data_IF_932708417229
#
_entry.id   IF_932708417229
#
_cell.length_a   1.000
_cell.length_b   1.000
_cell.length_c   1.000
_cell.angle_alpha   90.00
_cell.angle_beta   90.00
_cell.angle_gamma   90.00
#
_symmetry.space_group_name_H-M   'P 1'
#
loop_
_entity.id
_entity.type
_entity.pdbx_description
1 polymer ?
#
# COMPACT_ATOMS: atom_id res chain seq x y z
N UNK A 1 37.99 -31.07 -74.47
CA UNK A 1 36.74 -31.48 -73.00
C UNK A 1 36.88 -31.22 -71.24
N UNK A 2 36.49 -29.54 -71.26
CA UNK A 2 36.87 -29.14 -70.03
C UNK A 2 35.84 -29.30 -69.01
N UNK A 3 35.12 -29.89 -68.03
CA UNK A 3 34.13 -30.15 -66.75
C UNK A 3 34.14 -29.15 -66.62
N UNK A 4 33.32 -28.01 -66.20
CA UNK A 4 33.04 -26.94 -65.36
C UNK A 4 32.56 -27.51 -63.96
N UNK A 5 33.06 -27.55 -63.30
CA UNK A 5 31.95 -27.91 -61.51
C UNK A 5 31.78 -26.79 -61.04
N UNK A 6 30.75 -26.46 -61.31
CA UNK A 6 29.27 -25.54 -60.14
C UNK A 6 29.49 -25.81 -58.97
N UNK A 7 30.22 -24.83 -58.28
CA UNK A 7 30.14 -24.95 -56.39
C UNK A 7 29.35 -24.09 -55.88
N UNK A 8 27.97 -24.79 -55.86
CA UNK A 8 26.69 -24.13 -55.10
C UNK A 8 27.49 -24.58 -53.73
N UNK A 9 27.51 -22.67 -53.42
CA UNK A 9 27.83 -22.11 -52.14
C UNK A 9 26.56 -22.39 -51.09
N UNK A 10 26.00 -22.93 -50.07
CA UNK A 10 24.96 -23.11 -49.74
C UNK A 10 25.38 -21.86 -47.97
N UNK A 11 24.59 -20.97 -48.05
CA UNK A 11 24.57 -19.80 -47.05
C UNK A 11 23.90 -20.47 -46.32
N UNK A 12 24.40 -20.57 -44.91
CA UNK A 12 22.97 -20.59 -43.91
C UNK A 12 22.27 -19.58 -43.01
N UNK A 13 21.35 -19.02 -43.95
CA UNK A 13 20.39 -18.19 -43.41
C UNK A 13 19.78 -18.22 -41.78
N UNK A 14 21.05 -17.40 -41.02
CA UNK A 14 21.19 -17.19 -39.39
C UNK A 14 19.70 -16.21 -39.33
N UNK A 15 18.04 -17.01 -38.94
CA UNK A 15 17.37 -16.42 -38.85
C UNK A 15 17.89 -15.56 -37.06
N UNK A 16 18.22 -14.57 -36.60
CA UNK A 16 17.97 -14.11 -35.45
C UNK A 16 16.58 -13.63 -35.33
N UNK A 17 15.61 -14.46 -34.69
CA UNK A 17 14.69 -14.10 -34.79
C UNK A 17 15.40 -13.04 -32.88
N UNK A 18 15.01 -11.65 -33.54
CA UNK A 18 15.17 -11.09 -32.23
C UNK A 18 13.69 -10.58 -32.15
N UNK A 19 13.25 -11.08 -30.84
CA UNK A 19 11.57 -11.06 -30.36
C UNK A 19 12.19 -9.54 -29.76
N UNK A 20 10.95 -8.91 -30.08
CA UNK A 20 11.53 -7.29 -29.32
C UNK A 20 11.36 -7.25 -27.98
N UNK A 21 12.39 -7.17 -26.75
CA UNK A 21 12.65 -7.51 -25.53
C UNK A 21 11.09 -6.55 -25.42
N UNK A 22 10.29 -7.23 -24.80
CA UNK A 22 9.39 -6.42 -24.14
C UNK A 22 9.77 -5.59 -22.78
N UNK A 23 9.19 -4.09 -23.79
CA UNK A 23 9.70 -2.86 -22.42
C UNK A 23 9.46 -3.30 -20.86
N UNK A 24 10.78 -3.48 -20.41
CA UNK A 24 10.56 -4.09 -18.74
C UNK A 24 9.47 -3.10 -18.23
N UNK A 25 8.98 -3.55 -17.26
CA UNK A 25 7.62 -2.32 -16.60
C UNK A 25 8.49 -1.51 -15.57
N UNK A 26 9.17 -0.37 -15.60
CA UNK A 26 9.76 0.46 -14.63
C UNK A 26 9.10 0.29 -12.95
N UNK A 27 9.26 -0.92 -12.39
CA UNK A 27 8.55 -1.09 -10.89
C UNK A 27 8.74 0.14 -9.89
N UNK A 28 9.50 0.96 -10.01
CA UNK A 28 10.14 2.11 -9.34
C UNK A 28 8.87 2.88 -9.52
N UNK A 29 8.53 3.43 -10.63
CA UNK A 29 7.83 4.37 -11.60
C UNK A 29 6.35 3.80 -10.85
N UNK A 30 5.98 2.04 -11.01
CA UNK A 30 4.57 1.67 -10.30
C UNK A 30 4.63 1.91 -8.93
N UNK A 31 5.68 1.83 -8.30
CA UNK A 31 5.53 1.79 -7.11
C UNK A 31 5.10 3.18 -6.39
N UNK A 32 6.15 4.04 -7.40
CA UNK A 32 5.47 5.79 -7.31
C UNK A 32 4.48 6.43 -7.29
N UNK A 33 3.25 5.53 -7.95
CA UNK A 33 2.28 5.68 -8.92
C UNK A 33 1.12 5.23 -7.68
N UNK A 34 1.60 3.85 -7.26
CA UNK A 34 0.82 3.00 -6.20
C UNK A 34 0.61 4.50 -4.82
N UNK A 35 1.25 4.63 -4.55
CA UNK A 35 1.67 5.86 -3.06
C UNK A 35 1.00 7.13 -3.51
N UNK A 36 1.40 7.20 -5.03
CA UNK A 36 0.33 8.57 -5.38
C UNK A 36 -1.16 8.43 -5.37
N UNK A 37 -1.47 7.00 -5.87
CA UNK A 37 -2.94 6.99 -5.62
C UNK A 37 -3.78 6.60 -4.52
N UNK A 38 -2.70 5.93 -3.25
CA UNK A 38 -3.44 6.52 -1.93
C UNK A 38 -3.70 7.89 -1.42
N UNK A 39 -2.48 8.56 -1.85
CA UNK A 39 -2.86 9.99 -1.57
C UNK A 39 -3.91 10.26 -2.19
N UNK A 40 -4.07 10.48 -3.38
CA UNK A 40 -5.58 11.04 -3.63
C UNK A 40 -6.98 10.40 -3.84
N UNK A 41 -6.67 9.02 -3.17
CA UNK A 41 -7.60 8.64 -2.46
C UNK A 41 -8.45 7.81 -3.82
N UNK A 42 -7.55 7.36 -4.71
CA UNK A 42 -8.27 7.27 -5.99
C UNK A 42 -8.02 5.51 -6.25
N UNK A 43 -9.85 4.88 -5.41
CA UNK A 43 -9.68 3.51 -5.93
C UNK A 43 -9.70 2.88 -7.19
N UNK A 44 -10.04 3.55 -7.77
CA UNK A 44 -9.79 2.75 -9.50
C UNK A 44 -8.27 2.86 -10.13
N UNK A 45 -6.95 3.70 -9.95
CA UNK A 45 -5.76 3.62 -9.66
C UNK A 45 -5.18 2.97 -9.10
N UNK A 46 -5.43 2.63 -7.65
CA UNK A 46 -5.01 1.81 -6.92
C UNK A 46 -5.24 0.42 -7.27
N UNK A 47 -6.59 -0.22 -7.56
CA UNK A 47 -7.00 -1.47 -8.13
C UNK A 47 -6.50 -1.99 -9.29
N UNK A 48 -6.48 -0.78 -9.89
CA UNK A 48 -5.45 -1.51 -11.90
C UNK A 48 -4.21 -1.86 -11.21
N UNK A 49 -3.28 -0.72 -10.38
CA UNK A 49 -2.25 -1.55 -10.41
C UNK A 49 -2.04 -2.46 -9.41
N UNK A 50 -3.10 -3.43 -8.88
CA UNK A 50 -3.20 -4.79 -8.96
C UNK A 50 -3.13 -5.90 -9.48
N UNK A 51 -2.71 -6.93 -9.64
CA UNK A 51 -2.44 -7.87 -10.34
C UNK A 51 -3.74 -8.75 -10.67
N UNK A 52 -4.26 -9.68 -9.54
CA UNK A 52 -5.59 -10.27 -9.55
C UNK A 52 -6.58 -9.69 -8.43
N UNK A 53 -5.96 -9.55 -6.99
CA UNK A 53 -6.12 -9.57 -5.48
C UNK A 53 -5.81 -8.52 -5.21
N UNK A 54 -6.11 -8.02 -4.14
CA UNK A 54 -5.08 -7.07 -2.64
C UNK A 54 -4.85 -7.66 -1.83
N UNK A 55 -3.71 -8.02 -1.97
CA UNK A 55 -2.65 -9.08 -0.70
C UNK A 55 -2.02 -7.52 0.08
N UNK A 56 -2.03 -8.02 1.51
CA UNK A 56 -1.62 -6.96 2.31
C UNK A 56 -0.81 -8.49 3.17
N UNK A 57 0.65 -8.34 3.45
CA UNK A 57 0.75 -8.67 4.87
C UNK A 57 1.73 -7.79 5.63
N UNK A 58 1.36 -7.65 7.13
CA UNK A 58 1.88 -7.00 8.28
C UNK A 58 2.40 -7.99 9.18
N UNK A 59 3.69 -7.92 8.81
CA UNK A 59 4.75 -8.96 9.88
C UNK A 59 3.94 -10.41 9.54
N UNK A 60 3.22 -10.42 10.73
CA UNK A 60 2.62 -11.85 10.74
C UNK A 60 1.09 -12.36 9.79
N UNK A 61 0.75 -11.49 10.30
CA UNK A 61 -1.10 -11.28 9.54
C UNK A 61 -0.61 -10.70 8.14
N UNK A 62 -1.64 -12.09 7.56
CA UNK A 62 -2.01 -11.42 6.13
C UNK A 62 -3.44 -11.62 5.91
N UNK A 63 -3.73 -10.99 5.10
CA UNK A 63 -4.67 -10.59 4.32
C UNK A 63 -4.85 -10.63 2.76
N UNK A 64 -5.98 -11.03 2.41
CA UNK A 64 -6.06 -11.26 0.73
C UNK A 64 -7.65 -10.35 0.46
N UNK A 65 -7.92 -9.77 -0.11
CA UNK A 65 -9.11 -8.96 -0.73
C UNK A 65 -9.37 -9.37 -2.04
N UNK A 66 -10.77 -9.78 -2.65
CA UNK A 66 -10.91 -9.62 -3.78
C UNK A 66 -11.00 -7.93 -4.32
N UNK A 67 -10.56 -7.83 -5.71
CA UNK A 67 -10.67 -6.44 -5.74
C UNK A 67 -11.94 -5.18 -5.04
N UNK A 68 -12.85 -6.27 -5.17
CA UNK A 68 -14.52 -5.36 -4.52
C UNK A 68 -14.13 -5.34 -3.24
N UNK A 69 -13.94 -6.18 -2.50
CA UNK A 69 -13.75 -6.01 -1.30
C UNK A 69 -13.02 -5.34 -0.40
N UNK A 70 -11.68 -4.80 -1.18
CA UNK A 70 -10.61 -4.17 -0.71
C UNK A 70 -11.88 -2.27 -0.82
N UNK A 71 -12.28 -1.98 -0.97
CA UNK A 71 -13.26 -0.99 -1.93
C UNK A 71 -13.54 -0.72 0.11
N UNK A 72 -13.93 -1.61 0.66
CA UNK A 72 -14.45 -1.53 2.18
C UNK A 72 -13.25 -0.59 2.83
N UNK A 73 -12.64 -1.43 2.96
CA UNK A 73 -11.24 -1.28 3.65
C UNK A 73 -10.53 0.33 3.12
N UNK A 74 -10.41 0.56 1.80
CA UNK A 74 -10.49 1.70 1.13
C UNK A 74 -10.90 3.13 1.96
N UNK A 75 -12.41 2.07 1.90
CA UNK A 75 -13.00 3.73 2.25
C UNK A 75 -12.82 3.88 3.64
N UNK A 76 -12.94 3.23 4.33
CA UNK A 76 -12.74 3.23 6.14
C UNK A 76 -11.33 4.53 6.19
N UNK A 77 -9.95 3.89 5.50
CA UNK A 77 -9.12 4.36 5.53
C UNK A 77 -8.74 5.90 4.85
N UNK A 78 -9.38 6.14 3.43
CA UNK A 78 -9.77 7.60 3.25
C UNK A 78 -10.19 8.23 4.29
N UNK A 79 -11.47 8.17 4.73
CA UNK A 79 -11.71 9.13 5.74
C UNK A 79 -10.70 9.70 6.30
N UNK A 80 -9.46 8.81 7.13
CA UNK A 80 -8.58 9.36 8.09
C UNK A 80 -7.74 10.53 7.30
N UNK A 81 -8.23 10.66 6.32
CA UNK A 81 -7.10 11.39 4.51
C UNK A 81 -5.51 11.03 4.98
N UNK A 82 -4.96 10.19 5.21
CA UNK A 82 -3.74 9.67 5.23
C UNK A 82 -2.91 10.40 4.62
N UNK A 83 -2.05 11.15 4.61
CA UNK A 83 -0.57 11.75 3.88
C UNK A 83 0.40 10.14 3.92
N UNK A 84 0.87 9.75 2.92
CA UNK A 84 1.84 9.20 2.30
C UNK A 84 3.20 9.68 1.96
N UNK A 85 4.26 9.20 2.60
CA UNK A 85 5.37 9.76 2.24
C UNK A 85 6.71 8.75 1.70
N UNK A 86 6.93 8.80 0.32
CA UNK A 86 8.59 7.96 0.22
C UNK A 86 9.75 8.60 0.87
N UNK A 87 10.27 8.20 1.68
CA UNK A 87 11.21 8.09 2.03
C UNK A 87 12.46 7.88 1.23
N UNK A 88 12.37 6.24 1.12
CA UNK A 88 13.41 5.55 0.25
C UNK A 88 12.57 4.69 -0.62
N UNK A 89 13.43 4.28 -1.40
CA UNK A 89 12.69 3.49 -2.74
C UNK A 89 13.90 2.73 -3.14
N UNK A 90 14.21 1.26 -3.28
CA UNK A 90 15.09 0.82 -3.99
C UNK A 90 14.31 -0.49 -4.74
N UNK A 91 15.26 -1.01 -5.40
CA UNK A 91 15.19 -2.24 -6.24
C UNK A 91 15.70 -3.58 -5.94
N UNK A 92 14.90 -4.34 -5.24
CA UNK A 92 15.53 -5.76 -4.58
C UNK A 92 15.58 -6.73 -5.33
N UNK A 93 16.37 -7.30 -5.53
CA UNK A 93 16.36 -8.79 -6.29
C UNK A 93 15.07 -10.07 -6.33
N UNK A 94 14.37 -10.04 -7.67
CA UNK A 94 13.63 -10.99 -8.21
C UNK A 94 11.96 -9.77 -8.20
N UNK A 95 11.56 -9.41 -8.84
CA UNK A 95 10.36 -8.47 -9.07
C UNK A 95 9.95 -7.59 -7.93
N UNK A 96 10.98 -6.88 -6.87
CA UNK A 96 10.84 -6.65 -5.95
C UNK A 96 10.83 -4.82 -5.98
N UNK A 97 10.31 -4.00 -4.92
CA UNK A 97 10.91 -2.85 -4.53
C UNK A 97 10.25 -2.83 -3.28
N UNK A 98 12.06 -2.39 -2.57
CA UNK A 98 11.21 -1.98 -1.10
C UNK A 98 11.44 -0.45 -0.85
N UNK A 99 10.55 0.02 0.09
CA UNK A 99 10.04 1.22 0.19
C UNK A 99 10.01 1.40 1.63
N UNK A 100 10.86 2.60 2.36
CA UNK A 100 10.22 3.73 3.34
C UNK A 100 9.13 4.33 3.26
N UNK A 101 8.15 4.09 3.92
CA UNK A 101 7.20 5.18 3.98
C UNK A 101 6.86 5.66 5.47
N UNK A 102 6.81 7.16 5.29
CA UNK A 102 6.00 7.88 6.41
C UNK A 102 4.27 7.64 6.34
N UNK A 103 3.25 7.71 7.19
CA UNK A 103 2.36 7.54 7.24
C UNK A 103 1.44 8.61 8.44
N UNK A 104 0.78 9.75 7.95
CA UNK A 104 0.50 10.54 8.97
C UNK A 104 -0.62 11.07 8.48
N UNK A 105 -2.06 11.13 9.64
CA UNK A 105 -3.18 11.66 9.50
C UNK A 105 -3.95 11.64 10.57
N UNK A 106 -5.12 12.33 10.67
CA UNK A 106 -5.77 13.51 12.44
C UNK A 106 -5.54 12.01 13.35
N UNK A 107 -6.07 10.70 12.65
CA UNK A 107 -5.90 9.83 14.01
C UNK A 107 -4.44 9.35 14.66
N UNK A 108 -3.69 9.23 12.99
CA UNK A 108 -2.03 8.43 13.84
C UNK A 108 -1.48 9.97 14.29
N UNK A 109 -1.86 11.43 13.89
CA UNK A 109 -1.29 12.34 14.76
C UNK A 109 -1.78 12.34 16.15
N UNK A 110 -3.18 12.24 16.19
CA UNK A 110 -4.09 12.57 17.80
C UNK A 110 -3.49 11.18 18.90
N UNK A 111 -2.86 9.64 17.60
CA UNK A 111 -2.73 8.62 18.93
C UNK A 111 -1.69 8.65 19.14
N UNK A 112 -0.55 9.38 18.68
CA UNK A 112 1.17 9.49 18.43
C UNK A 112 2.12 10.91 18.20
N UNK A 113 1.78 11.36 18.12
CA UNK A 113 1.87 13.07 17.55
C UNK A 113 2.73 13.07 16.46
N UNK A 114 3.27 11.68 16.04
CA UNK A 114 4.59 11.39 14.88
C UNK A 114 3.94 10.80 13.39
N UNK A 115 4.42 10.80 12.63
CA UNK A 115 3.94 9.63 11.53
C UNK A 115 4.72 8.36 12.26
N UNK A 116 3.70 7.39 11.65
CA UNK A 116 4.44 5.92 11.05
C UNK A 116 5.63 5.96 10.35
N UNK A 117 6.58 5.20 10.35
CA UNK A 117 7.92 4.91 9.13
C UNK A 117 7.44 3.50 9.43
N UNK A 118 7.47 2.84 8.28
CA UNK A 118 7.45 1.81 8.07
C UNK A 118 8.21 1.27 7.20
N UNK A 119 8.92 -0.22 6.54
CA UNK A 119 9.69 -0.84 5.08
C UNK A 119 8.83 -1.22 4.70
N UNK A 120 8.30 -1.80 3.72
CA UNK A 120 7.31 -2.43 2.85
C UNK A 120 8.31 -2.80 1.76
N UNK A 121 8.14 -4.08 1.42
CA UNK A 121 8.40 -4.58 0.00
C UNK A 121 6.85 -4.53 -0.68
N UNK A 122 6.83 -3.87 -2.14
CA UNK A 122 5.95 -4.52 -2.95
C UNK A 122 6.73 -5.73 -3.78
N UNK A 123 6.28 -7.10 -4.33
CA UNK A 123 6.48 -7.69 -5.20
C UNK A 123 5.75 -7.75 -6.26
N UNK A 124 6.16 -8.13 -7.43
CA UNK A 124 5.32 -8.00 -9.07
C UNK A 124 5.42 -9.28 -9.50
N UNK A 125 3.93 -9.32 -10.04
CA UNK A 125 3.89 -10.58 -11.21
C UNK A 125 3.26 -10.20 -12.58
N UNK A 126 3.73 -10.36 -13.70
CA UNK A 126 3.32 -9.48 -14.76
C UNK A 126 3.47 -8.71 -15.03
N UNK A 127 4.27 -7.84 -14.38
CA UNK A 127 3.92 -5.85 -14.47
C UNK A 127 3.01 -5.33 -14.06
N UNK A 128 2.82 -5.91 -12.89
CA UNK A 128 1.06 -5.21 -12.05
C UNK A 128 1.74 -6.00 -10.30
N UNK A 129 1.69 -5.22 -9.28
CA UNK A 129 1.20 -5.52 -7.76
C UNK A 129 0.81 -6.39 -7.78
N UNK A 130 1.82 -7.91 -7.09
CA UNK A 130 0.96 -8.77 -6.22
C UNK A 130 0.67 -8.68 -4.99
N UNK A 131 1.41 -8.32 -4.20
CA UNK A 131 1.70 -8.06 -2.61
C UNK A 131 2.32 -7.04 -1.79
N UNK A 132 1.50 -6.10 -0.91
CA UNK A 132 2.18 -5.61 -0.34
C UNK A 132 2.46 -5.66 1.20
N UNK A 133 3.74 -5.87 0.82
CA UNK A 133 4.48 -6.48 2.30
C UNK A 133 5.01 -5.57 3.85
N UNK A 134 4.46 -5.07 4.61
CA UNK A 134 5.17 -4.30 5.75
C UNK A 134 6.19 -5.24 6.40
N UNK A 135 7.31 -4.99 6.69
CA UNK A 135 8.28 -6.21 6.87
C UNK A 135 8.88 -5.50 8.28
N UNK A 136 9.03 -4.42 8.42
CA UNK A 136 9.23 -3.81 9.91
C UNK A 136 8.58 -1.78 10.31
N UNK A 137 8.12 -2.14 10.90
CA UNK A 137 7.90 -0.71 12.10
C UNK A 137 9.30 0.02 12.31
N UNK A 138 9.69 0.88 11.46
CA UNK A 138 10.85 1.85 11.50
C UNK A 138 10.73 2.87 13.12
N UNK A 139 9.39 3.00 12.94
CA UNK A 139 8.70 3.53 14.37
C UNK A 139 7.40 3.84 14.41
N UNK A 140 7.06 3.47 15.19
CA UNK A 140 5.72 3.38 15.49
C UNK A 140 5.69 3.25 17.28
N UNK A 141 5.40 4.73 17.89
CA UNK A 141 5.23 5.19 19.45
C UNK A 141 3.93 4.03 19.58
N UNK A 142 4.13 2.84 20.42
CA UNK A 142 3.03 1.81 21.10
C UNK A 142 2.43 2.49 22.22
N UNK A 143 3.61 3.02 22.94
CA UNK A 143 3.04 3.60 24.23
C UNK A 143 2.21 4.38 24.72
N UNK A 144 2.26 5.71 23.62
CA UNK A 144 1.49 6.17 23.86
C UNK A 144 0.54 6.26 22.60
N UNK A 145 0.38 5.46 21.97
CA UNK A 145 -1.09 5.22 20.82
C UNK A 145 -1.67 4.08 21.71
N UNK A 146 -1.31 3.15 22.54
CA UNK A 146 -2.23 2.18 23.52
C UNK A 146 -2.51 3.29 24.15
N UNK A 147 -1.97 4.22 25.27
CA UNK A 147 -2.14 4.96 26.31
C UNK A 147 -3.54 5.59 25.49
N UNK A 148 -3.62 6.87 24.60
CA UNK A 148 -4.40 7.59 24.08
C UNK A 148 -5.68 6.56 23.63
N UNK A 149 -5.35 5.44 23.24
CA UNK A 149 -6.91 4.82 22.62
C UNK A 149 -7.07 4.59 23.73
N UNK A 150 -7.16 3.98 24.79
CA UNK A 150 -7.46 3.51 25.41
C UNK A 150 -7.95 5.01 26.21
N UNK A 151 -7.24 5.70 26.57
CA UNK A 151 -8.29 7.24 27.44
C UNK A 151 -9.66 7.69 26.26
N UNK A 152 -9.09 7.72 24.92
CA UNK A 152 -10.38 7.82 23.99
C UNK A 152 -11.27 6.90 24.10
N UNK A 153 -11.18 5.72 24.27
CA UNK A 153 -12.13 4.48 24.79
C UNK A 153 -13.14 4.74 25.47
N UNK A 154 -11.87 4.77 26.55
CA UNK A 154 -12.89 4.97 28.66
C UNK A 154 -14.11 6.20 28.07
N UNK A 155 -13.22 7.33 27.80
CA UNK A 155 -14.03 8.25 27.73
C UNK A 155 -15.52 8.51 27.08
N UNK A 156 -15.22 7.63 25.90
CA UNK A 156 -16.34 7.57 24.87
C UNK A 156 -17.76 6.42 25.68
N UNK A 157 -16.96 5.87 25.99
CA UNK A 157 -18.34 4.81 26.59
C UNK A 157 -18.74 5.42 27.93
N UNK A 158 -18.14 6.17 28.72
CA UNK A 158 -18.64 6.81 29.80
C UNK A 158 -19.58 8.04 29.30
N UNK A 159 -19.17 8.72 28.46
CA UNK A 159 -20.02 10.18 27.74
C UNK A 159 -20.83 10.30 26.47
N UNK A 160 -20.19 9.53 25.67
CA UNK A 160 -20.77 9.00 24.41
C UNK A 160 -21.42 7.76 23.98
N UNK A 161 -22.19 7.04 24.90
CA UNK A 161 -22.09 5.32 24.44
C UNK A 161 -22.60 5.07 23.26
N UNK A 162 -23.21 6.07 22.23
CA UNK A 162 -23.78 5.54 21.41
C UNK A 162 -22.49 5.88 20.07
N UNK A 163 -21.47 6.23 20.62
CA UNK A 163 -20.05 6.36 19.66
C UNK A 163 -19.44 4.63 20.43
N UNK A 164 -19.84 3.87 21.00
CA UNK A 164 -19.12 2.96 21.73
C UNK A 164 -18.67 2.11 20.50
N UNK A 165 -17.41 1.26 20.90
CA UNK A 165 -17.24 0.19 19.90
C UNK A 165 -17.10 0.69 18.59
N UNK A 166 -16.71 1.87 18.30
CA UNK A 166 -16.31 2.63 16.90
C UNK A 166 -14.76 2.29 16.36
N UNK A 167 -13.41 1.59 17.43
CA UNK A 167 -12.59 1.14 16.98
C UNK A 167 -12.61 0.01 16.21
N UNK A 168 -13.52 -0.93 16.34
CA UNK A 168 -13.69 -1.95 15.79
C UNK A 168 -14.69 -1.77 14.22
N UNK A 169 -15.22 -1.17 14.06
CA UNK A 169 -16.01 -0.62 12.73
C UNK A 169 -14.85 -0.15 12.12
N UNK A 170 -15.02 -1.32 10.58
CA UNK A 170 -13.89 -0.41 9.63
C UNK A 170 -14.95 -0.62 8.39
N UNK A 171 -15.76 0.27 8.60
CA UNK A 171 -16.90 0.81 7.98
C UNK A 171 -16.46 2.25 7.09
N UNK A 172 -16.96 3.12 6.34
CA UNK A 172 -16.85 4.35 5.91
C UNK A 172 -17.49 5.18 7.57
N UNK A 173 -18.55 4.60 7.85
CA UNK A 173 -19.49 4.84 8.98
C UNK A 173 -18.86 4.74 10.27
N UNK A 174 -17.85 3.87 10.54
CA UNK A 174 -17.33 3.31 12.15
C UNK A 174 -16.11 4.67 11.67
N UNK A 175 -15.19 5.13 11.00
CA UNK A 175 -14.53 5.98 10.69
C UNK A 175 -14.15 7.32 10.73
N UNK A 176 -16.10 7.82 10.07
CA UNK A 176 -16.03 8.90 11.05
C UNK A 176 -16.71 8.80 12.05
N UNK A 177 -17.24 8.13 12.81
CA UNK A 177 -17.31 8.01 13.99
C UNK A 177 -16.22 8.38 14.94
N UNK A 178 -14.84 7.54 14.62
CA UNK A 178 -13.73 7.24 15.13
C UNK A 178 -13.41 8.88 15.10
N UNK A 179 -13.23 10.05 14.21
CA UNK A 179 -13.06 11.10 13.55
C UNK A 179 -14.13 12.19 14.82
N UNK A 180 -15.47 12.14 14.69
CA UNK A 180 -16.18 12.13 15.87
C UNK A 180 -15.99 11.90 17.14
N UNK A 181 -15.63 10.87 17.63
CA UNK A 181 -15.41 10.71 19.29
C UNK A 181 -13.39 11.36 19.12
N UNK A 182 -13.15 11.31 18.44
CA UNK A 182 -11.69 12.68 18.71
C UNK A 182 -12.28 13.86 19.22
N UNK A 183 -12.71 14.12 18.47
CA UNK A 183 -13.23 15.91 18.40
C UNK A 183 -14.25 15.91 19.51
N UNK A 184 -14.95 15.03 20.11
CA UNK A 184 -15.59 15.09 21.03
C UNK A 184 -14.50 15.01 22.30
N UNK A 185 -13.67 14.24 22.38
CA UNK A 185 -12.48 14.20 23.20
C UNK A 185 -12.01 15.41 23.36
N UNK A 186 -11.22 15.59 22.74
CA UNK A 186 -10.58 16.65 22.50
C UNK A 186 -11.25 18.56 22.88
N UNK A 187 -12.59 18.61 22.28
CA UNK A 187 -13.48 19.43 22.86
C UNK A 187 -13.54 19.88 24.25
N UNK A 188 -13.89 18.45 24.90
CA UNK A 188 -13.73 18.00 26.67
C UNK A 188 -12.68 18.15 27.26
N UNK A 189 -11.55 18.37 26.77
CA UNK A 189 -10.19 18.21 27.46
C UNK A 189 -9.51 19.08 27.10
N UNK A 190 -10.11 20.12 26.31
CA UNK A 190 -8.76 21.23 25.50
C UNK A 190 -7.89 20.96 25.30
N UNK A 191 -8.20 19.96 24.08
CA UNK A 191 -6.98 19.48 23.17
C UNK A 191 -7.17 20.05 22.08
#
# INVERSE_FOLDING_TARGET
MKKLLLSTCLLPLFFGSCQPKLKEVDRTVLAEEYIQALNEFDYPSIISLFYDSVRMKEIVYQTTFSKADYYNLFQWDSIFQPEYKVLQIQELPGEKIELQISKLGPRINFLMDNPIITKEVLSFEKGKIYEVEIIEYLYFDDETWVARRQALTEWVAANHPELDGFIYDQTKVGALNYLRAIELYKAANNQ
#
